data_IF_294395973690
#
_entry.id   IF_294395973690
#
_cell.length_a   1.000
_cell.length_b   1.000
_cell.length_c   1.000
_cell.angle_alpha   90.00
_cell.angle_beta   90.00
_cell.angle_gamma   90.00
#
_symmetry.space_group_name_H-M   'P 1'
#
loop_
_entity.id
_entity.type
_entity.pdbx_description
1 polymer ?
#
# COMPACT_ATOMS: atom_id res chain seq x y z
N UNK A 1 -16.71 -4.89 -2.34
CA UNK A 1 -15.91 -3.66 -3.06
C UNK A 1 -14.87 -3.92 -4.11
N UNK A 2 -14.57 -3.77 -4.83
CA UNK A 2 -13.17 -4.06 -5.97
C UNK A 2 -12.33 -3.58 -5.50
N UNK A 3 -11.00 -4.57 -5.80
CA UNK A 3 -9.79 -4.64 -5.12
C UNK A 3 -9.07 -3.57 -5.85
N UNK A 4 -9.35 -2.68 -6.63
CA UNK A 4 -9.05 -1.42 -7.05
C UNK A 4 -9.39 -0.22 -6.29
N UNK A 5 -10.52 -0.11 -6.29
CA UNK A 5 -11.44 1.14 -5.37
C UNK A 5 -10.39 0.95 -3.78
N UNK A 6 -10.09 -0.42 -3.28
CA UNK A 6 -9.76 -0.58 -1.92
C UNK A 6 -8.48 0.28 -1.87
N UNK A 7 -7.45 -0.03 -2.73
CA UNK A 7 -5.96 0.63 -3.52
C UNK A 7 -6.04 1.88 -3.49
N UNK A 8 -7.22 2.90 -3.86
CA UNK A 8 -7.12 4.43 -3.71
C UNK A 8 -7.93 4.95 -2.44
N UNK A 9 -8.15 3.87 -1.26
CA UNK A 9 -8.44 4.34 -0.41
C UNK A 9 -7.20 4.73 0.36
N UNK A 10 -7.60 5.77 1.36
CA UNK A 10 -6.53 6.88 2.22
C UNK A 10 -6.56 5.70 3.28
N UNK A 11 -5.71 5.90 3.95
CA UNK A 11 -4.82 5.33 5.18
C UNK A 11 -6.47 5.14 6.69
N UNK A 12 -7.05 6.33 6.84
CA UNK A 12 -8.62 6.44 7.12
C UNK A 12 -9.78 5.61 6.69
N UNK A 13 -9.72 5.50 5.67
CA UNK A 13 -10.63 5.12 4.85
C UNK A 13 -10.39 3.44 4.82
N UNK A 14 -8.91 3.01 4.34
CA UNK A 14 -8.91 0.97 5.11
C UNK A 14 -8.96 0.61 5.99
N UNK A 15 -8.86 2.19 7.39
CA UNK A 15 -9.17 2.04 8.52
C UNK A 15 -10.63 1.59 9.08
N UNK A 16 -11.62 2.25 8.94
CA UNK A 16 -13.03 2.23 8.94
C UNK A 16 -13.30 0.79 7.94
N UNK A 17 -13.06 0.87 6.77
CA UNK A 17 -13.11 -0.60 6.26
C UNK A 17 -13.16 -2.02 7.22
N UNK A 18 -12.16 -1.91 7.59
CA UNK A 18 -11.12 -2.53 8.60
C UNK A 18 -11.79 -3.24 9.71
N UNK A 19 -12.76 -2.02 10.69
CA UNK A 19 -13.70 -1.88 11.81
C UNK A 19 -15.26 -2.21 11.40
N UNK A 20 -15.43 -2.17 9.80
CA UNK A 20 -16.77 -2.12 9.60
C UNK A 20 -17.04 -4.36 8.81
N UNK A 21 -15.78 -4.63 8.88
CA UNK A 21 -15.68 -6.42 8.61
C UNK A 21 -15.59 -6.97 9.57
N UNK A 22 -16.65 -7.24 9.51
CA UNK A 22 -17.45 -9.06 10.50
C UNK A 22 -16.83 -9.96 10.56
N UNK A 23 -16.49 -10.20 9.36
CA UNK A 23 -15.73 -11.55 8.84
C UNK A 23 -14.25 -11.90 9.10
N UNK A 24 -13.77 -12.99 9.59
CA UNK A 24 -12.25 -12.92 9.84
C UNK A 24 -11.61 -12.80 8.23
N UNK A 25 -12.33 -13.57 7.37
CA UNK A 25 -11.52 -13.69 5.56
C UNK A 25 -11.71 -12.23 5.43
N UNK A 26 -12.70 -11.48 5.65
CA UNK A 26 -12.37 -10.13 4.53
C UNK A 26 -11.67 -9.10 5.34
N UNK A 27 -11.50 -9.43 6.55
CA UNK A 27 -10.63 -8.02 7.58
C UNK A 27 -9.27 -8.72 7.25
N UNK A 28 -8.82 -10.32 6.98
CA UNK A 28 -7.62 -10.28 6.44
C UNK A 28 -7.31 -9.95 5.23
N UNK A 29 -8.08 -10.10 3.99
CA UNK A 29 -8.37 -9.55 2.76
C UNK A 29 -8.39 -7.78 2.86
N UNK A 30 -8.56 -7.22 3.55
CA UNK A 30 -8.70 -5.64 3.68
C UNK A 30 -7.14 -5.55 4.12
N UNK A 31 -6.74 -6.32 5.09
CA UNK A 31 -5.18 -6.09 5.77
C UNK A 31 -4.22 -6.64 4.50
N UNK A 32 -4.28 -7.49 4.05
CA UNK A 32 -3.33 -7.93 2.43
C UNK A 32 -3.23 -7.07 1.78
N UNK A 33 -4.42 -6.25 1.14
CA UNK A 33 -4.73 -4.86 0.61
C UNK A 33 -3.24 -3.50 0.82
N UNK A 34 -3.74 -3.50 2.12
CA UNK A 34 -3.45 -2.81 2.90
C UNK A 34 -1.92 -2.60 2.95
N UNK A 35 -1.53 -3.79 3.43
CA UNK A 35 0.06 -4.39 3.14
C UNK A 35 0.59 -4.79 1.82
N UNK A 36 0.17 -4.66 0.62
CA UNK A 36 0.67 -4.55 -0.94
C UNK A 36 0.69 -3.07 -1.01
N UNK A 37 -0.06 -2.18 -0.44
CA UNK A 37 -0.02 -0.64 -0.59
C UNK A 37 1.01 0.08 -0.25
N UNK A 38 1.49 -0.49 1.26
CA UNK A 38 2.61 -0.12 1.82
C UNK A 38 3.94 -0.60 0.95
N UNK A 39 4.22 -1.81 0.56
CA UNK A 39 5.30 -2.50 -0.09
C UNK A 39 5.34 -1.58 -1.65
N UNK A 40 4.60 -1.73 -2.29
CA UNK A 40 4.26 -0.88 -3.62
C UNK A 40 5.16 0.77 -3.54
N UNK A 41 4.69 1.38 -2.67
CA UNK A 41 5.35 2.49 -1.87
C UNK A 41 6.28 2.51 -1.56
N UNK A 42 6.99 1.63 -1.04
CA UNK A 42 8.22 1.54 -0.34
C UNK A 42 8.99 0.75 -1.64
N UNK A 43 8.67 -0.51 -2.03
CA UNK A 43 9.43 -0.44 -3.50
C UNK A 43 9.74 0.88 -4.57
N UNK A 44 8.86 1.54 -4.43
CA UNK A 44 8.67 2.51 -5.85
C UNK A 44 9.88 3.58 -4.66
N UNK A 45 10.08 4.18 -3.96
CA UNK A 45 10.67 4.91 -3.21
C UNK A 45 11.94 4.40 -3.20
N UNK A 46 12.34 3.36 -3.07
CA UNK A 46 13.74 2.59 -3.05
C UNK A 46 14.47 2.99 -4.40
N UNK A 47 13.42 2.26 -5.70
CA UNK A 47 13.62 2.38 -6.81
C UNK A 47 14.12 3.71 -7.11
N UNK A 48 13.04 4.61 -6.93
CA UNK A 48 13.65 6.57 -7.08
C UNK A 48 14.99 6.66 -6.40
N UNK A 49 15.23 6.36 -5.50
CA UNK A 49 16.35 6.79 -4.86
C UNK A 49 17.38 6.27 -5.12
N UNK A 50 16.99 5.21 -5.59
CA UNK A 50 18.24 4.37 -6.34
C UNK A 50 19.04 4.39 -7.44
N UNK A 51 17.57 4.82 -8.18
CA UNK A 51 18.31 5.56 -9.97
C UNK A 51 18.89 6.55 -9.22
N UNK A 52 18.37 7.65 -8.81
CA UNK A 52 18.57 8.75 -8.58
C UNK A 52 20.42 9.17 -8.07
N UNK A 53 20.61 8.41 -7.44
CA UNK A 53 22.07 7.80 -6.64
C UNK A 53 23.15 6.98 -7.78
N UNK A 54 22.54 5.90 -8.46
CA UNK A 54 23.45 5.98 -9.20
C UNK A 54 23.39 6.72 -10.66
N UNK A 55 22.72 7.63 -10.86
CA UNK A 55 22.79 8.86 -11.95
C UNK A 55 23.73 10.07 -11.71
N UNK A 56 23.27 10.08 -10.52
CA UNK A 56 23.93 11.66 -9.91
C UNK A 56 24.35 11.71 -8.74
N UNK A 57 24.78 10.39 -7.96
CA UNK A 57 25.98 10.24 -6.96
C UNK A 57 27.13 10.49 -7.35
N UNK A 58 27.71 10.31 -8.50
CA UNK A 58 28.99 9.96 -8.63
C UNK A 58 29.59 11.70 -8.89
N UNK A 59 29.09 12.93 -8.73
CA UNK A 59 29.55 14.41 -8.61
C UNK A 59 29.98 13.91 -7.04
#
# INVERSE_FOLDING_TARGET
MTFYQELQLNQAGSKNLLKKSETVKEKSYHILVYLVKIAVTMAFCFLFVTIFSILFGNE
#
